data_IF_010075091858
#
_entry.id   IF_010075091858
#
_cell.length_a   1.000
_cell.length_b   1.000
_cell.length_c   1.000
_cell.angle_alpha   90.00
_cell.angle_beta   90.00
_cell.angle_gamma   90.00
#
_symmetry.space_group_name_H-M   'P 1'
#
loop_
_entity.id
_entity.type
_entity.pdbx_description
1 polymer ?
#
# COMPACT_ATOMS: atom_id res chain seq x y z
N UNK A 1 -30.84 -0.64 -25.09
CA UNK A 1 -30.80 -0.02 -23.97
C UNK A 1 -29.23 0.47 -24.34
N UNK A 2 -29.28 2.05 -24.64
CA UNK A 2 -27.98 2.69 -24.43
C UNK A 2 -27.48 2.89 -23.06
N UNK A 3 -26.07 3.06 -22.17
CA UNK A 3 -26.01 3.54 -20.62
C UNK A 3 -26.75 4.34 -20.14
N UNK A 4 -27.01 5.46 -21.31
CA UNK A 4 -27.12 6.96 -21.04
C UNK A 4 -28.87 6.24 -20.97
N UNK A 5 -30.10 5.57 -21.62
CA UNK A 5 -31.06 5.17 -21.37
C UNK A 5 -31.08 4.65 -20.28
N UNK A 6 -30.29 3.61 -19.67
CA UNK A 6 -30.71 2.87 -18.23
C UNK A 6 -30.24 3.71 -17.10
N UNK A 7 -29.48 4.63 -17.12
CA UNK A 7 -29.73 6.06 -16.62
C UNK A 7 -30.41 7.18 -15.81
N UNK A 8 -30.77 7.35 -17.41
CA UNK A 8 -31.97 8.11 -17.43
C UNK A 8 -33.60 7.53 -16.74
N UNK A 9 -33.37 6.44 -17.54
CA UNK A 9 -34.70 5.25 -16.38
C UNK A 9 -34.25 5.32 -14.68
N UNK A 10 -33.40 5.23 -13.91
CA UNK A 10 -32.59 4.80 -12.62
C UNK A 10 -32.32 6.23 -11.94
N UNK A 11 -32.19 7.53 -12.56
CA UNK A 11 -32.20 8.66 -12.06
C UNK A 11 -32.98 9.54 -12.40
N UNK A 12 -34.28 9.33 -13.20
CA UNK A 12 -35.45 10.49 -14.19
C UNK A 12 -34.70 11.22 -14.80
N UNK A 13 -33.84 10.84 -15.54
CA UNK A 13 -33.30 11.82 -16.59
C UNK A 13 -33.79 12.31 -17.70
N UNK A 14 -35.40 12.52 -17.33
CA UNK A 14 -36.10 13.20 -18.84
C UNK A 14 -35.48 14.67 -18.88
N UNK A 15 -34.94 14.29 -20.53
CA UNK A 15 -34.84 15.49 -20.69
C UNK A 15 -35.80 15.53 -22.04
N UNK A 16 -36.20 16.71 -22.50
CA UNK A 16 -37.34 17.20 -23.77
C UNK A 16 -36.26 17.38 -24.53
N UNK A 17 -36.90 16.32 -26.04
CA UNK A 17 -35.83 15.76 -27.20
C UNK A 17 -35.50 17.41 -27.70
N UNK A 18 -33.88 17.57 -28.50
CA UNK A 18 -33.73 18.29 -29.50
C UNK A 18 -34.00 17.67 -30.71
N UNK A 19 -34.59 17.83 -31.59
CA UNK A 19 -34.40 17.72 -32.71
C UNK A 19 -33.50 16.28 -33.61
N UNK A 20 -33.59 14.97 -34.10
CA UNK A 20 -32.24 14.98 -35.25
C UNK A 20 -31.70 15.47 -36.00
N UNK A 21 -30.30 15.85 -36.15
CA UNK A 21 -29.48 16.32 -37.08
C UNK A 21 -28.05 15.25 -37.23
N UNK A 22 -28.00 14.95 -38.33
CA UNK A 22 -26.86 14.63 -38.76
C UNK A 22 -25.55 13.81 -38.34
N UNK A 23 -25.04 13.17 -39.32
CA UNK A 23 -24.08 12.40 -39.06
C UNK A 23 -23.02 13.00 -39.89
N UNK A 24 -21.71 13.30 -39.11
CA UNK A 24 -21.08 14.35 -39.53
C UNK A 24 -20.90 15.74 -38.89
N UNK A 25 -19.88 15.63 -37.62
CA UNK A 25 -19.73 17.11 -36.58
C UNK A 25 -19.06 17.33 -35.78
N UNK A 26 -17.82 17.82 -35.82
CA UNK A 26 -17.45 17.79 -34.67
C UNK A 26 -18.01 18.37 -33.23
N UNK A 27 -17.57 17.63 -32.41
CA UNK A 27 -19.01 17.68 -31.17
C UNK A 27 -18.67 19.09 -30.79
N UNK A 28 -19.83 19.33 -30.64
CA UNK A 28 -20.65 20.91 -30.32
C UNK A 28 -20.72 21.21 -29.19
N UNK A 29 -20.15 20.42 -27.72
CA UNK A 29 -19.68 20.16 -27.23
C UNK A 29 -19.31 21.70 -26.22
N UNK A 30 -19.94 22.79 -25.67
CA UNK A 30 -18.99 23.90 -25.30
C UNK A 30 -17.51 23.43 -24.08
N UNK A 31 -16.42 23.88 -24.52
CA UNK A 31 -15.11 23.83 -23.83
C UNK A 31 -15.60 23.91 -22.01
N UNK A 32 -14.81 22.94 -21.31
CA UNK A 32 -14.80 23.65 -20.17
C UNK A 32 -13.97 24.96 -19.78
N UNK A 33 -14.21 25.68 -18.94
CA UNK A 33 -13.40 26.96 -19.27
C UNK A 33 -12.30 26.84 -18.15
N UNK A 34 -11.58 25.85 -18.26
CA UNK A 34 -10.19 25.92 -17.56
C UNK A 34 -9.36 24.36 -18.23
N UNK A 35 -10.11 24.17 -19.09
CA UNK A 35 -9.63 23.10 -19.96
C UNK A 35 -9.83 23.32 -21.76
N UNK A 36 -8.72 22.31 -22.22
CA UNK A 36 -8.55 22.38 -23.25
C UNK A 36 -9.16 21.36 -23.98
N UNK A 37 -9.61 21.25 -25.50
CA UNK A 37 -10.50 20.49 -26.20
C UNK A 37 -9.26 19.52 -27.08
N UNK A 38 -9.33 18.37 -26.79
CA UNK A 38 -8.23 17.44 -27.32
C UNK A 38 -9.00 16.70 -28.62
N UNK A 39 -8.86 16.36 -29.46
CA UNK A 39 -8.80 15.49 -30.40
C UNK A 39 -7.86 14.18 -30.44
N UNK A 40 -8.27 13.14 -31.04
CA UNK A 40 -8.07 11.72 -31.20
C UNK A 40 -8.69 11.27 -31.93
N UNK A 41 -7.67 10.45 -32.93
CA UNK A 41 -8.44 9.49 -33.82
C UNK A 41 -10.06 8.60 -33.71
N UNK A 42 -9.66 8.87 -31.92
CA UNK A 42 -11.24 7.96 -31.22
C UNK A 42 -12.74 9.04 -30.66
N UNK A 43 -12.27 10.20 -31.05
CA UNK A 43 -13.32 11.62 -30.84
C UNK A 43 -12.97 12.71 -30.18
N UNK A 44 -13.44 13.50 -29.33
CA UNK A 44 -12.62 14.57 -28.55
C UNK A 44 -12.55 14.13 -26.97
N UNK A 45 -11.91 14.94 -26.44
CA UNK A 45 -12.48 15.10 -25.17
C UNK A 45 -11.79 16.17 -24.37
N UNK A 46 -11.79 16.74 -22.50
CA UNK A 46 -11.48 17.67 -22.53
C UNK A 46 -10.01 17.35 -21.54
N UNK A 47 -8.94 18.08 -21.57
CA UNK A 47 -7.59 17.91 -20.79
C UNK A 47 -7.41 19.18 -20.09
N UNK A 48 -7.29 19.11 -19.08
CA UNK A 48 -6.32 19.81 -18.13
C UNK A 48 -5.11 19.72 -17.82
N UNK A 49 -3.82 20.64 -17.80
CA UNK A 49 -2.73 19.82 -17.25
C UNK A 49 -2.50 21.04 -16.48
N UNK A 50 -1.65 20.36 -15.56
CA UNK A 50 -0.92 21.22 -14.19
C UNK A 50 0.36 20.88 -13.82
N UNK A 51 1.08 22.08 -14.33
CA UNK A 51 2.78 21.96 -14.21
C UNK A 51 3.36 22.53 -12.19
N UNK A 52 3.53 21.49 -11.53
CA UNK A 52 3.85 22.00 -9.87
C UNK A 52 5.68 22.10 -9.90
N UNK A 53 5.58 22.66 -8.73
CA UNK A 53 7.17 23.10 -8.70
C UNK A 53 7.83 21.39 -7.92
N UNK A 54 9.08 21.21 -8.12
CA UNK A 54 9.76 19.83 -7.59
C UNK A 54 9.47 20.62 -5.89
N UNK A 55 9.64 21.80 -5.25
CA UNK A 55 9.51 21.83 -4.02
C UNK A 55 8.15 22.52 -3.40
N UNK A 56 7.07 21.67 -4.45
CA UNK A 56 5.90 21.91 -3.58
C UNK A 56 5.22 20.84 -2.55
N UNK A 57 4.61 21.52 -1.93
CA UNK A 57 4.38 20.84 -0.05
C UNK A 57 2.88 20.03 -0.42
N UNK A 58 2.78 18.80 -0.07
CA UNK A 58 1.86 18.05 -0.17
C UNK A 58 1.39 17.20 1.55
N UNK A 59 1.06 17.60 2.35
CA UNK A 59 0.99 17.38 3.53
C UNK A 59 2.58 17.36 3.99
N UNK A 60 3.47 16.35 4.78
CA UNK A 60 4.36 16.43 5.21
C UNK A 60 5.57 16.06 4.09
N UNK A 61 5.17 16.10 2.68
CA UNK A 61 5.80 15.57 1.82
C UNK A 61 5.77 16.39 0.80
N UNK A 62 7.46 16.70 0.48
CA UNK A 62 8.20 17.89 -0.76
C UNK A 62 8.07 16.51 -1.64
N UNK A 63 7.31 17.06 -2.51
CA UNK A 63 7.26 16.14 -4.11
C UNK A 63 8.43 15.60 -5.07
N UNK A 64 9.43 17.17 -4.98
CA UNK A 64 11.02 16.28 -5.35
C UNK A 64 11.38 15.82 -4.74
N UNK A 65 11.11 15.40 -3.02
CA UNK A 65 12.13 14.68 -2.67
C UNK A 65 12.02 13.19 -2.80
N UNK A 66 10.98 12.40 -3.62
CA UNK A 66 11.10 11.09 -4.18
C UNK A 66 11.80 10.84 -5.45
N UNK A 67 12.29 12.00 -5.89
CA UNK A 67 13.56 11.75 -7.32
C UNK A 67 14.90 11.38 -6.14
N UNK A 68 15.24 11.93 -5.03
CA UNK A 68 16.12 11.41 -4.28
C UNK A 68 16.06 10.32 -3.59
N UNK A 69 15.28 9.61 -3.71
CA UNK A 69 15.19 8.15 -3.39
C UNK A 69 15.74 6.96 -4.23
N UNK A 70 15.86 5.81 -3.54
CA UNK A 70 16.69 4.43 -4.11
C UNK A 70 16.21 4.03 -4.97
N UNK A 71 16.04 3.13 -6.33
CA UNK A 71 15.54 3.07 -7.32
C UNK A 71 14.85 1.60 -6.65
N UNK A 72 15.95 0.89 -5.99
CA UNK A 72 15.56 -0.13 -5.69
C UNK A 72 14.50 -0.57 -4.31
N UNK A 73 13.94 0.69 -3.70
CA UNK A 73 12.91 0.76 -2.85
C UNK A 73 11.75 0.30 -3.14
N UNK A 74 11.52 1.06 -4.67
CA UNK A 74 10.10 0.55 -4.82
C UNK A 74 9.81 -0.86 -5.27
N UNK A 75 10.63 -1.64 -5.86
CA UNK A 75 10.74 -3.16 -6.28
C UNK A 75 10.33 -4.16 -4.72
N UNK A 76 10.38 -2.75 -3.93
CA UNK A 76 10.69 -3.39 -2.69
C UNK A 76 8.84 -3.51 -2.10
N UNK A 77 8.05 -2.54 -2.24
CA UNK A 77 6.65 -2.28 -1.75
C UNK A 77 5.56 -3.30 -2.42
N UNK A 78 5.95 -3.97 -4.11
CA UNK A 78 5.35 -4.76 -4.74
C UNK A 78 6.23 -6.03 -4.68
N UNK A 79 5.33 -6.91 -4.11
CA UNK A 79 5.91 -8.67 -4.14
C UNK A 79 5.74 -8.78 -5.81
N UNK A 80 5.11 -8.44 -6.35
CA UNK A 80 4.74 -8.90 -8.01
C UNK A 80 5.25 -8.38 -8.99
N UNK A 81 6.92 -7.15 -8.88
CA UNK A 81 7.37 -6.43 -9.03
C UNK A 81 8.47 -7.27 -10.16
N UNK A 82 8.07 -7.01 -11.82
CA UNK A 82 9.04 -7.18 -12.60
C UNK A 82 10.60 -6.75 -12.87
N UNK A 83 10.88 -6.01 -12.29
CA UNK A 83 12.10 -4.98 -12.09
C UNK A 83 12.53 -4.91 -10.37
N UNK A 84 13.65 -5.15 -10.40
CA UNK A 84 14.49 -4.70 -9.03
C UNK A 84 14.62 -3.17 -9.17
N UNK A 85 14.51 -2.29 -10.16
CA UNK A 85 14.54 -0.74 -9.78
C UNK A 85 13.95 -0.32 -10.45
N UNK A 86 13.47 1.23 -10.01
CA UNK A 86 12.54 2.22 -10.58
C UNK A 86 12.94 3.51 -10.29
N UNK A 87 13.81 4.44 -11.40
CA UNK A 87 14.10 5.66 -11.26
C UNK A 87 12.44 6.55 -10.62
N UNK A 88 12.10 7.25 -9.66
CA UNK A 88 11.41 7.80 -9.21
C UNK A 88 10.52 8.68 -10.88
N UNK A 89 11.51 8.98 -11.62
CA UNK A 89 11.28 10.43 -12.97
C UNK A 89 10.61 9.01 -14.16
N UNK A 90 10.67 7.69 -13.78
CA UNK A 90 10.05 6.74 -14.74
C UNK A 90 8.43 6.42 -14.17
N UNK A 91 8.24 6.82 -12.98
CA UNK A 91 7.31 6.64 -12.71
C UNK A 91 6.16 7.25 -12.85
N UNK A 92 4.34 6.57 -13.21
CA UNK A 92 3.09 7.08 -13.54
C UNK A 92 2.31 6.50 -12.47
N UNK A 93 2.05 7.91 -12.04
CA UNK A 93 0.79 7.96 -10.81
C UNK A 93 -0.34 8.17 -10.96
N UNK A 94 -1.66 7.23 -11.44
CA UNK A 94 -2.31 7.68 -11.66
C UNK A 94 -3.66 6.91 -10.67
N UNK A 95 -5.19 7.85 -11.07
CA UNK A 95 -6.48 7.26 -10.26
C UNK A 95 -7.50 8.30 -11.12
N UNK A 96 -8.58 7.37 -11.30
CA UNK A 96 -9.94 7.78 -12.00
C UNK A 96 -11.28 7.66 -10.81
N UNK A 97 -11.99 8.93 -11.39
CA UNK A 97 -13.90 9.14 -11.18
C UNK A 97 -13.99 8.74 -12.27
N UNK A 98 -15.00 7.84 -11.27
CA UNK A 98 -16.51 6.75 -11.66
C UNK A 98 -17.71 7.50 -11.79
N UNK A 99 -18.59 6.41 -12.65
CA UNK A 99 -20.05 6.90 -12.31
C UNK A 99 -20.65 5.91 -11.01
N UNK A 100 -19.37 5.08 -10.77
CA UNK A 100 -20.12 4.03 -9.47
C UNK A 100 -18.52 3.71 -9.13
N UNK A 101 -19.12 3.68 -7.50
CA UNK A 101 -18.11 3.25 -6.52
C UNK A 101 -17.86 1.29 -6.77
N UNK A 102 -18.62 0.57 -7.28
CA UNK A 102 -18.02 -0.71 -7.22
C UNK A 102 -17.84 -1.66 -8.51
N UNK A 103 -17.81 -0.93 -9.63
CA UNK A 103 -16.64 -1.49 -10.60
C UNK A 103 -17.66 -2.70 -11.41
N UNK A 104 -18.80 -2.84 -11.48
CA UNK A 104 -19.73 -3.48 -12.50
C UNK A 104 -19.26 -3.21 -14.20
N UNK A 105 -20.00 -3.57 -14.61
CA UNK A 105 -20.11 -3.59 -16.01
C UNK A 105 -20.33 -2.11 -16.51
N UNK A 106 -21.03 -1.46 -16.05
CA UNK A 106 -21.77 -0.07 -16.20
C UNK A 106 -20.83 1.07 -15.42
N UNK A 107 -20.29 0.96 -15.06
CA UNK A 107 -18.90 1.67 -14.51
C UNK A 107 -18.13 2.42 -15.33
N UNK A 108 -18.60 3.97 -15.76
CA UNK A 108 -17.55 4.46 -16.59
C UNK A 108 -16.28 5.77 -16.23
N UNK A 109 -14.77 5.56 -16.83
CA UNK A 109 -14.35 6.35 -16.22
C UNK A 109 -14.44 7.68 -16.92
N UNK A 110 -14.94 8.92 -15.93
CA UNK A 110 -15.15 10.23 -17.11
C UNK A 110 -14.60 11.32 -16.41
N UNK A 111 -13.15 10.94 -15.66
CA UNK A 111 -12.09 11.64 -15.37
C UNK A 111 -11.07 10.65 -14.93
N UNK A 112 -9.76 10.84 -15.76
CA UNK A 112 -8.40 10.28 -15.34
C UNK A 112 -7.81 10.97 -15.09
N UNK A 113 -6.69 11.36 -13.92
CA UNK A 113 -5.95 12.31 -13.72
C UNK A 113 -4.81 11.06 -13.93
N UNK A 114 -3.65 11.75 -14.83
CA UNK A 114 -2.20 11.32 -14.50
C UNK A 114 -0.87 12.11 -14.06
N UNK A 115 0.13 11.61 -12.89
CA UNK A 115 0.98 12.64 -12.51
C UNK A 115 2.46 11.60 -13.08
N UNK A 116 3.34 12.63 -13.47
CA UNK A 116 4.30 12.20 -13.77
C UNK A 116 5.39 13.43 -13.51
N UNK A 117 6.76 12.90 -13.47
CA UNK A 117 8.01 13.80 -12.97
C UNK A 117 8.62 14.28 -14.24
N UNK A 118 8.82 15.55 -14.74
CA UNK A 118 9.90 16.06 -15.63
C UNK A 118 10.94 16.17 -14.97
N UNK A 119 12.24 16.79 -15.72
CA UNK A 119 13.48 17.22 -15.07
C UNK A 119 13.29 18.65 -14.29
N UNK A 120 11.89 19.23 -14.29
CA UNK A 120 11.90 20.65 -13.74
C UNK A 120 10.50 20.88 -12.72
N UNK A 121 9.48 19.81 -12.97
CA UNK A 121 8.41 19.78 -12.35
C UNK A 121 7.92 18.77 -12.59
N UNK A 122 6.31 18.32 -11.34
CA UNK A 122 5.80 17.27 -11.12
C UNK A 122 4.08 17.78 -12.34
N UNK A 123 3.87 17.19 -13.09
CA UNK A 123 2.85 17.48 -14.57
C UNK A 123 1.75 16.30 -13.81
N UNK A 124 0.81 17.24 -13.55
CA UNK A 124 -0.26 16.32 -13.91
C UNK A 124 -1.26 16.65 -14.91
N UNK A 125 -1.68 15.70 -15.77
CA UNK A 125 -2.58 15.95 -16.52
C UNK A 125 -4.15 15.17 -15.98
N UNK A 126 -5.07 15.28 -16.36
CA UNK A 126 -6.43 15.14 -16.06
C UNK A 126 -7.55 15.09 -17.31
N UNK A 127 -8.00 13.77 -17.88
CA UNK A 127 -8.64 13.66 -19.02
C UNK A 127 -10.39 13.53 -18.61
N UNK A 128 -10.71 14.59 -18.90
CA UNK A 128 -12.55 14.66 -18.46
C UNK A 128 -13.45 14.16 -20.13
N UNK A 129 -14.39 12.94 -19.78
CA UNK A 129 -14.90 12.97 -20.99
C UNK A 129 -16.61 13.85 -20.30
N UNK A 130 -16.89 14.95 -21.38
CA UNK A 130 -18.17 15.92 -21.08
C UNK A 130 -19.65 14.70 -21.18
N UNK A 131 -19.41 14.00 -22.09
CA UNK A 131 -20.26 13.02 -22.18
C UNK A 131 -19.73 11.51 -22.41
N UNK A 132 -20.92 10.43 -22.29
CA UNK A 132 -20.54 8.88 -22.65
C UNK A 132 -19.35 8.89 -23.93
N UNK A 133 -20.28 9.35 -25.07
CA UNK A 133 -19.59 9.33 -26.40
C UNK A 133 -17.82 9.45 -26.54
N UNK A 134 -17.48 10.34 -25.27
CA UNK A 134 -15.88 10.90 -25.79
C UNK A 134 -15.04 9.49 -24.62
N UNK A 135 -15.85 8.90 -24.37
CA UNK A 135 -14.90 8.38 -23.55
C UNK A 135 -13.91 7.47 -23.70
N UNK A 136 -13.78 6.86 -25.57
CA UNK A 136 -13.13 6.44 -26.47
C UNK A 136 -11.58 7.48 -26.03
N UNK A 137 -12.25 8.73 -26.45
CA UNK A 137 -10.97 9.92 -26.55
C UNK A 137 -10.01 9.83 -25.22
N UNK A 138 -10.84 9.73 -23.66
CA UNK A 138 -10.20 10.00 -22.63
C UNK A 138 -9.16 8.51 -22.44
N UNK A 139 -9.73 7.53 -22.83
CA UNK A 139 -9.35 6.21 -22.46
C UNK A 139 -7.77 5.98 -23.72
N UNK A 140 -8.05 6.68 -24.94
CA UNK A 140 -6.92 6.57 -25.90
C UNK A 140 -5.47 7.27 -25.68
N UNK A 141 -6.17 8.69 -24.89
CA UNK A 141 -4.96 9.79 -24.21
C UNK A 141 -4.62 8.95 -23.02
N UNK A 142 -5.28 8.14 -21.74
CA UNK A 142 -4.62 7.68 -21.21
C UNK A 142 -3.70 6.10 -21.03
N UNK A 143 -4.47 5.64 -22.14
CA UNK A 143 -3.51 4.65 -22.74
C UNK A 143 -1.98 4.98 -23.58
N UNK A 144 -1.70 6.31 -23.98
CA UNK A 144 -1.00 6.91 -24.35
C UNK A 144 0.41 6.79 -23.07
N UNK A 145 -0.10 7.39 -22.16
CA UNK A 145 0.29 7.60 -21.22
C UNK A 145 1.13 6.79 -19.68
N UNK A 146 0.32 6.21 -20.03
CA UNK A 146 0.54 4.24 -19.33
C UNK A 146 1.47 3.23 -20.11
N UNK A 147 1.22 3.45 -21.27
CA UNK A 147 2.21 3.16 -21.94
C UNK A 147 3.61 3.62 -22.45
N UNK A 148 3.74 4.90 -22.12
CA UNK A 148 5.14 5.67 -22.24
C UNK A 148 5.96 5.64 -20.72
N UNK A 149 5.45 4.98 -20.31
CA UNK A 149 5.69 4.80 -18.30
C UNK A 149 4.95 4.01 -17.73
N UNK A 150 5.77 2.77 -18.05
CA UNK A 150 4.71 1.43 -17.70
C UNK A 150 5.32 1.02 -16.42
N UNK A 151 5.64 1.71 -14.86
CA UNK A 151 5.87 1.68 -14.10
C UNK A 151 4.88 2.64 -13.18
N UNK A 152 3.92 1.98 -13.04
CA UNK A 152 2.70 2.80 -12.16
C UNK A 152 2.90 2.81 -10.74
N UNK A 153 2.13 3.44 -9.78
CA UNK A 153 1.75 4.09 -8.77
C UNK A 153 0.33 4.34 -8.62
N UNK A 154 -0.08 3.55 -8.13
CA UNK A 154 -1.93 3.71 -7.30
C UNK A 154 -2.03 3.05 -6.08
N UNK A 155 -3.64 4.01 -5.96
CA UNK A 155 -4.02 3.48 -4.40
C UNK A 155 -5.23 2.30 -4.64
N UNK A 156 -5.03 1.12 -4.51
CA UNK A 156 -6.16 0.03 -5.00
C UNK A 156 -6.27 -0.04 -6.39
N UNK A 157 -5.33 0.72 -7.53
CA UNK A 157 -5.52 0.51 -8.52
C UNK A 157 -5.30 -1.19 -9.02
N UNK A 158 -4.46 -2.16 -8.76
CA UNK A 158 -4.77 -3.81 -8.73
C UNK A 158 -6.07 -4.01 -9.10
N UNK A 159 -6.99 -3.60 -8.06
CA UNK A 159 -8.48 -4.35 -8.10
C UNK A 159 -9.43 -3.24 -8.29
N UNK A 160 -9.15 -1.84 -9.16
CA UNK A 160 -10.14 -0.67 -9.34
C UNK A 160 -9.53 -0.27 -10.52
N UNK A 161 -8.59 0.75 -10.84
CA UNK A 161 -8.51 1.44 -11.72
C UNK A 161 -8.11 0.84 -13.29
N UNK A 162 -7.21 0.16 -12.72
CA UNK A 162 -6.05 -0.62 -13.95
C UNK A 162 -6.74 -1.78 -14.79
N UNK A 163 -8.07 -2.37 -13.65
CA UNK A 163 -8.63 -3.43 -13.86
C UNK A 163 -10.02 -2.71 -15.10
N UNK A 164 -10.74 -1.61 -14.44
CA UNK A 164 -11.66 -0.68 -14.90
C UNK A 164 -11.23 -0.37 -16.42
N UNK A 165 -9.81 0.35 -16.38
CA UNK A 165 -9.10 0.65 -17.67
C UNK A 165 -8.88 -0.24 -18.53
N UNK A 166 -8.47 -1.69 -18.02
CA UNK A 166 -8.50 -2.85 -19.02
C UNK A 166 -9.85 -3.15 -19.71
N UNK A 167 -10.91 -3.63 -19.03
CA UNK A 167 -11.95 -3.65 -19.22
C UNK A 167 -12.89 -2.81 -20.17
N UNK A 168 -12.38 -1.37 -19.70
CA UNK A 168 -12.91 -0.59 -20.86
C UNK A 168 -12.47 -0.32 -22.21
N UNK A 169 -10.86 -0.71 -22.15
CA UNK A 169 -10.22 -0.51 -23.72
C UNK A 169 -10.50 -1.64 -24.63
N UNK A 170 -10.80 -2.79 -24.04
CA UNK A 170 -11.18 -4.02 -24.34
C UNK A 170 -12.86 -3.89 -25.41
N UNK A 171 -13.35 -3.30 -24.51
CA UNK A 171 -15.29 -3.01 -25.18
C UNK A 171 -15.19 -2.02 -26.01
N UNK A 172 -14.09 -1.08 -26.00
CA UNK A 172 -14.03 0.13 -27.31
C UNK A 172 -13.00 -0.33 -27.82
N UNK A 173 -12.13 -1.39 -28.23
CA UNK A 173 -11.49 -1.95 -29.38
C UNK A 173 -10.38 -0.99 -29.58
N UNK A 174 -9.86 -0.47 -27.92
CA UNK A 174 -8.81 0.64 -28.22
C UNK A 174 -7.20 0.12 -28.16
N UNK A 175 -7.64 -1.85 -28.14
CA UNK A 175 -6.36 -2.59 -27.55
C UNK A 175 -6.15 -2.68 -26.14
N UNK A 176 -5.21 -3.53 -25.28
CA UNK A 176 -5.14 -3.94 -24.18
C UNK A 176 -4.36 -2.80 -23.52
N UNK A 177 -4.56 -3.21 -22.20
CA UNK A 177 -3.50 -2.35 -20.84
C UNK A 177 -2.31 -2.55 -21.39
N UNK A 178 -1.28 -2.45 -20.86
CA UNK A 178 -0.13 -2.81 -21.08
C UNK A 178 0.30 -3.83 -19.95
N UNK A 179 1.33 -4.78 -19.44
CA UNK A 179 1.56 -5.23 -18.60
C UNK A 179 2.32 -4.43 -17.81
N UNK A 180 2.59 -4.01 -16.44
CA UNK A 180 3.43 -2.75 -16.37
C UNK A 180 4.47 -3.74 -15.59
N UNK A 181 5.66 -2.94 -15.60
CA UNK A 181 6.83 -3.24 -15.23
C UNK A 181 7.06 -3.71 -14.20
N UNK A 182 6.27 -2.25 -13.06
CA UNK A 182 5.90 -2.64 -11.83
C UNK A 182 4.65 -1.59 -11.78
N UNK A 183 4.21 -2.31 -10.70
CA UNK A 183 2.50 -1.34 -10.08
C UNK A 183 2.69 -1.57 -8.76
N UNK A 184 3.59 -0.63 -8.44
CA UNK A 184 3.39 -0.07 -6.64
C UNK A 184 1.63 0.50 -6.22
N UNK A 185 0.95 -0.49 -5.94
CA UNK A 185 -0.03 -0.52 -5.15
C UNK A 185 -0.30 0.07 -3.56
N UNK A 186 -0.20 1.13 -3.68
CA UNK A 186 0.00 1.86 -2.16
C UNK A 186 -1.05 1.23 -1.04
N UNK A 187 -2.31 0.66 -1.55
CA UNK A 187 -2.96 0.41 -0.41
C UNK A 187 -2.63 -1.04 0.55
N UNK A 188 -1.94 -1.83 -0.46
CA UNK A 188 -0.97 -3.09 0.07
C UNK A 188 0.04 -2.72 0.52
N UNK A 189 0.96 -1.66 0.47
CA UNK A 189 1.83 -1.27 1.17
C UNK A 189 1.67 -0.67 2.75
N UNK A 190 0.30 0.59 2.34
CA UNK A 190 0.07 1.15 4.10
C UNK A 190 -0.35 -0.15 4.74
N UNK A 191 -1.61 -1.26 4.17
CA UNK A 191 -1.86 -1.82 4.79
C UNK A 191 -0.71 -3.25 5.51
N UNK A 192 0.55 -3.68 4.73
CA UNK A 192 1.15 -4.05 5.51
C UNK A 192 2.18 -3.05 6.72
N UNK A 193 2.40 -2.03 6.30
CA UNK A 193 2.92 -0.84 6.95
C UNK A 193 2.20 -0.28 8.54
N UNK A 194 0.97 -0.34 8.24
CA UNK A 194 0.22 0.49 9.51
C UNK A 194 -1.15 0.08 9.46
N UNK A 195 -1.37 -0.63 9.08
CA UNK A 195 -2.55 -1.70 9.44
C UNK A 195 -3.36 -1.82 10.82
N UNK A 196 -2.14 -1.95 11.70
CA UNK A 196 -2.34 -1.57 12.91
C UNK A 196 -2.82 -0.46 13.82
N UNK A 197 -2.42 0.22 13.09
CA UNK A 197 -2.53 2.01 13.41
C UNK A 197 -3.48 2.69 12.82
N UNK A 198 -3.77 2.52 11.70
CA UNK A 198 -4.98 3.26 10.77
C UNK A 198 -6.53 2.74 11.10
N UNK A 199 -6.04 1.15 11.10
CA UNK A 199 -7.66 0.19 11.15
C UNK A 199 -7.74 0.34 9.80
N UNK A 200 -8.89 1.10 9.28
CA UNK A 200 -9.63 1.20 8.04
C UNK A 200 -8.23 2.11 7.13
N UNK A 201 -7.45 1.28 5.87
CA UNK A 201 -6.44 1.71 5.22
C UNK A 201 -7.32 2.32 4.01
N UNK A 202 -8.37 3.40 4.14
CA UNK A 202 -8.52 4.24 2.59
C UNK A 202 -7.43 5.43 2.79
N UNK A 203 -7.67 5.62 1.76
CA UNK A 203 -6.15 6.86 1.38
C UNK A 203 -6.81 7.64 2.06
N UNK A 204 -7.68 8.45 2.66
CA UNK A 204 -7.66 9.83 3.44
C UNK A 204 -7.74 9.51 4.90
N UNK A 205 -7.64 8.14 5.07
CA UNK A 205 -7.19 7.85 6.46
C UNK A 205 -5.42 7.93 6.59
N UNK A 206 -5.02 7.53 5.35
CA UNK A 206 -3.53 7.00 5.17
C UNK A 206 -3.14 8.74 5.12
N UNK A 207 -3.71 9.59 4.55
CA UNK A 207 -3.25 11.32 4.93
C UNK A 207 -3.20 11.68 5.78
N UNK A 208 -4.88 11.35 6.87
CA UNK A 208 -4.85 11.94 7.53
C UNK A 208 -3.58 11.84 8.86
N UNK A 209 -3.24 10.43 8.74
CA UNK A 209 -2.31 9.69 9.78
C UNK A 209 -1.07 9.89 9.21
N UNK A 210 -0.42 9.55 8.07
CA UNK A 210 0.59 9.16 7.28
C UNK A 210 1.17 10.48 7.07
N UNK A 211 0.26 11.48 6.12
CA UNK A 211 0.85 12.81 5.73
C UNK A 211 0.70 13.88 6.05
N UNK A 212 -0.23 13.36 7.64
CA UNK A 212 -0.50 15.00 8.31
C UNK A 212 -1.61 15.90 7.69
N UNK A 213 -2.52 15.57 6.77
CA UNK A 213 -3.08 16.21 5.76
C UNK A 213 -4.61 15.93 5.81
N UNK A 214 -5.12 16.84 5.78
CA UNK A 214 -6.94 17.33 6.06
C UNK A 214 -6.98 18.24 5.11
N UNK A 215 -7.84 17.92 3.91
CA UNK A 215 -8.53 18.41 3.16
C UNK A 215 -9.93 19.48 3.85
N UNK A 216 -9.75 20.46 3.60
CA UNK A 216 -10.80 21.28 3.83
C UNK A 216 -11.81 21.65 2.37
N UNK A 217 -13.18 20.85 3.28
CA UNK A 217 -14.09 21.52 1.99
C UNK A 217 -14.12 20.27 0.93
N UNK A 218 -13.07 19.40 0.92
CA UNK A 218 -13.14 18.06 0.41
C UNK A 218 -14.88 17.15 -0.64
N UNK A 219 -15.02 16.98 -1.49
CA UNK A 219 -15.91 16.64 -1.67
C UNK A 219 -16.01 15.17 -1.69
N UNK A 220 -17.08 14.99 -0.66
CA UNK A 220 -17.42 12.91 -0.32
C UNK A 220 -16.96 12.12 -1.55
N UNK A 221 -16.73 11.20 -1.80
CA UNK A 221 -16.16 10.31 -2.59
C UNK A 221 -17.67 9.61 -3.47
N UNK A 222 -18.88 9.32 -2.28
CA UNK A 222 -19.95 9.39 -2.68
C UNK A 222 -20.52 10.28 -3.38
N UNK A 223 -20.56 11.33 -3.62
CA UNK A 223 -21.01 12.54 -4.21
C UNK A 223 -20.56 12.68 -5.70
N UNK A 224 -18.91 11.86 -5.62
CA UNK A 224 -18.75 12.59 -6.94
C UNK A 224 -19.28 12.23 -8.34
N UNK A 225 -19.88 10.61 -8.07
CA UNK A 225 -20.67 10.62 -9.86
C UNK A 225 -22.09 11.35 -9.99
N UNK A 226 -22.33 11.85 -8.78
CA UNK A 226 -23.77 12.83 -8.55
C UNK A 226 -23.39 14.58 -9.38
N UNK A 227 -22.43 14.87 -8.92
CA UNK A 227 -22.07 15.55 -9.61
C UNK A 227 -21.78 15.51 -11.12
N UNK A 228 -21.16 14.72 -11.29
CA UNK A 228 -20.67 14.44 -12.85
C UNK A 228 -22.39 14.28 -14.10
N UNK A 229 -23.18 13.16 -13.10
CA UNK A 229 -24.60 13.23 -13.51
C UNK A 229 -25.59 14.49 -13.61
N UNK A 230 -25.08 15.48 -12.16
CA UNK A 230 -25.86 16.54 -12.50
C UNK A 230 -25.28 17.73 -13.69
N UNK A 231 -24.32 17.26 -13.91
CA UNK A 231 -23.51 17.91 -15.50
C UNK A 231 -24.13 17.33 -16.74
N UNK A 232 -24.07 16.39 -16.76
CA UNK A 232 -25.13 16.03 -17.90
C UNK A 232 -26.00 16.41 -18.48
N UNK A 233 -27.15 16.57 -17.38
CA UNK A 233 -28.43 17.46 -17.03
C UNK A 233 -28.49 19.08 -17.15
N UNK A 234 -27.84 19.45 -16.87
CA UNK A 234 -27.59 21.40 -16.74
C UNK A 234 -26.49 21.44 -17.24
N UNK A 235 -25.14 20.88 -17.76
CA UNK A 235 -24.31 21.72 -18.41
C UNK A 235 -23.58 22.54 -17.40
N UNK A 236 -24.10 22.74 -16.54
CA UNK A 236 -23.10 23.78 -15.82
C UNK A 236 -21.84 23.00 -14.97
N UNK A 237 -20.43 23.72 -15.58
CA UNK A 237 -19.09 23.32 -15.74
C UNK A 237 -18.86 23.15 -13.87
N UNK A 238 -19.34 24.11 -13.18
CA UNK A 238 -18.65 25.02 -12.53
C UNK A 238 -18.17 23.87 -11.15
N UNK A 239 -19.69 22.68 -10.53
CA UNK A 239 -19.49 21.71 -9.36
C UNK A 239 -18.31 20.85 -9.65
N UNK A 240 -18.26 20.71 -11.29
CA UNK A 240 -16.55 19.96 -11.59
C UNK A 240 -15.63 20.45 -11.19
N UNK A 241 -15.43 21.50 -10.59
CA UNK A 241 -14.22 21.62 -9.95
C UNK A 241 -13.49 21.13 -8.74
N UNK A 242 -15.00 20.65 -8.20
CA UNK A 242 -14.33 19.94 -6.60
C UNK A 242 -14.14 18.78 -7.43
N UNK A 243 -14.53 17.83 -7.97
CA UNK A 243 -13.89 16.76 -8.89
C UNK A 243 -12.94 16.64 -9.21
N UNK A 244 -12.45 17.52 -10.25
CA UNK A 244 -10.91 17.90 -10.61
C UNK A 244 -9.81 17.97 -9.37
N UNK A 245 -10.37 18.73 -8.36
CA UNK A 245 -9.26 19.74 -7.49
C UNK A 245 -9.42 17.73 -6.63
N UNK A 246 -10.29 17.16 -6.37
CA UNK A 246 -10.27 15.81 -5.74
C UNK A 246 -9.58 14.83 -5.94
N UNK A 247 -9.61 14.27 -7.55
CA UNK A 247 -8.70 13.77 -8.73
C UNK A 247 -7.50 13.94 -8.36
N UNK A 248 -6.96 15.51 -8.59
CA UNK A 248 -5.95 15.86 -8.17
C UNK A 248 -5.32 16.05 -6.77
N UNK A 249 -5.53 15.68 -5.81
CA UNK A 249 -4.97 15.73 -4.85
C UNK A 249 -4.75 14.47 -4.30
N UNK A 250 -5.78 12.92 -4.73
CA UNK A 250 -5.60 12.34 -5.18
C UNK A 250 -4.29 11.85 -5.48
N UNK A 251 -3.91 11.68 -7.00
CA UNK A 251 -2.80 11.74 -7.69
C UNK A 251 -1.48 12.18 -6.81
N UNK A 252 -1.67 13.48 -6.15
CA UNK A 252 -0.09 14.12 -5.27
C UNK A 252 -0.29 13.20 -3.91
N UNK A 253 -1.02 12.63 -3.50
CA UNK A 253 -1.26 11.71 -2.23
C UNK A 253 -0.35 10.61 -2.72
N UNK A 254 -0.73 10.02 -3.95
CA UNK A 254 0.24 8.93 -4.84
C UNK A 254 1.65 9.46 -4.05
N UNK A 255 2.31 10.32 -4.22
CA UNK A 255 3.39 10.47 -4.95
C UNK A 255 3.83 10.86 -3.27
N UNK A 256 3.27 11.25 -2.72
CA UNK A 256 3.53 11.70 -0.92
C UNK A 256 3.77 10.32 -0.21
N UNK A 257 2.69 9.58 -0.60
CA UNK A 257 2.41 8.09 0.38
C UNK A 257 3.84 7.40 -0.18
N UNK A 258 3.63 7.53 -1.76
CA UNK A 258 5.15 6.67 -1.98
C UNK A 258 6.37 6.83 -1.37
N UNK A 259 7.16 8.32 -1.09
CA UNK A 259 7.78 8.45 -0.43
C UNK A 259 8.04 8.19 0.81
N UNK A 260 6.64 8.33 1.67
CA UNK A 260 6.40 8.18 3.28
C UNK A 260 6.79 6.34 3.11
N UNK A 261 5.77 5.42 1.66
CA UNK A 261 6.35 4.21 2.57
C UNK A 261 7.80 3.63 1.92
N UNK A 262 8.51 4.61 1.03
CA UNK A 262 10.07 3.93 0.65
C UNK A 262 10.82 4.52 1.91
N UNK A 263 10.91 5.46 2.72
CA UNK A 263 11.80 6.18 3.90
C UNK A 263 12.31 4.99 4.87
N UNK A 264 11.00 4.11 5.05
CA UNK A 264 11.57 3.37 6.28
C UNK A 264 12.82 2.10 5.86
N UNK A 265 12.77 1.95 4.29
CA UNK A 265 13.84 0.64 4.14
C UNK A 265 15.22 1.19 3.52
N UNK A 266 15.30 2.67 3.04
CA UNK A 266 16.06 3.03 2.75
C UNK A 266 16.75 3.74 4.49
N UNK A 267 16.14 4.67 5.40
CA UNK A 267 16.77 5.11 6.69
C UNK A 267 15.99 4.51 8.12
N UNK A 268 15.89 3.38 8.19
CA UNK A 268 15.10 2.84 9.37
C UNK A 268 15.02 3.73 10.51
N UNK A 269 16.36 3.88 10.85
CA UNK A 269 16.39 4.85 12.30
C UNK A 269 15.24 6.10 11.69
N UNK A 270 14.76 6.25 10.66
CA UNK A 270 13.73 7.80 10.50
C UNK A 270 12.46 7.47 10.44
N UNK A 271 12.15 5.57 10.51
CA UNK A 271 10.83 5.63 10.18
C UNK A 271 9.94 5.83 11.27
N UNK A 272 8.83 6.30 10.55
CA UNK A 272 7.51 6.95 12.20
C UNK A 272 6.97 5.47 12.77
N UNK A 273 6.72 5.77 14.02
CA UNK A 273 7.06 5.19 15.18
C UNK A 273 5.36 4.62 15.30
N UNK A 274 4.56 4.57 14.41
CA UNK A 274 2.89 4.47 14.18
C UNK A 274 3.34 3.09 13.05
N UNK A 275 4.51 2.76 12.47
CA UNK A 275 4.52 1.57 11.62
C UNK A 275 4.86 0.64 12.39
N UNK A 276 4.43 -0.42 11.69
CA UNK A 276 4.56 -2.00 12.65
C UNK A 276 5.98 -2.50 12.21
N UNK A 277 7.19 -2.01 13.41
CA UNK A 277 8.72 -2.70 13.09
C UNK A 277 8.57 -3.97 13.27
N UNK A 278 7.60 -4.70 13.42
CA UNK A 278 7.60 -6.43 13.53
C UNK A 278 7.70 -6.89 11.47
N UNK A 279 6.76 -6.42 10.86
CA UNK A 279 6.38 -6.33 9.98
C UNK A 279 7.67 -5.51 9.29
N UNK A 280 8.06 -4.80 9.43
CA UNK A 280 8.86 -3.99 8.69
C UNK A 280 10.20 -4.72 8.53
N UNK A 281 10.79 -4.65 10.16
CA UNK A 281 12.25 -5.91 10.30
C UNK A 281 12.17 -7.21 9.67
N UNK A 282 10.79 -7.98 9.25
CA UNK A 282 10.33 -9.64 8.68
C UNK A 282 10.87 -8.59 6.92
N UNK A 283 10.38 -7.31 6.36
CA UNK A 283 10.62 -6.92 5.19
C UNK A 283 12.43 -7.07 5.00
N UNK A 284 12.67 -6.45 6.13
CA UNK A 284 14.17 -6.09 5.94
C UNK A 284 14.99 -7.79 6.03
N UNK A 285 14.70 -8.23 6.74
CA UNK A 285 15.16 -9.71 6.91
C UNK A 285 15.26 -10.33 5.50
N UNK A 286 13.89 -10.33 4.36
CA UNK A 286 14.01 -11.18 3.74
C UNK A 286 15.11 -10.51 2.80
N UNK A 287 14.90 -9.38 2.75
CA UNK A 287 16.18 -8.43 1.73
C UNK A 287 17.40 -8.38 2.03
N UNK A 288 17.94 -9.39 3.53
CA UNK A 288 19.24 -9.49 3.59
C UNK A 288 19.92 -8.43 4.54
N UNK A 289 18.92 -7.43 4.83
CA UNK A 289 19.24 -6.06 6.04
C UNK A 289 19.25 -6.47 7.53
N UNK A 290 19.70 -6.98 7.74
CA UNK A 290 19.65 -7.91 9.30
C UNK A 290 20.17 -6.78 10.43
N UNK A 291 20.82 -5.59 10.28
CA UNK A 291 21.58 -4.98 11.20
C UNK A 291 20.51 -3.69 11.11
N UNK A 292 19.87 -3.52 9.96
CA UNK A 292 18.32 -2.78 9.91
C UNK A 292 17.36 -2.99 10.66
N UNK A 293 17.35 -4.48 10.51
CA UNK A 293 15.76 -5.06 11.05
C UNK A 293 16.04 -4.97 12.37
N UNK A 294 17.48 -5.32 13.38
CA UNK A 294 17.93 -5.10 14.88
C UNK A 294 17.27 -3.80 14.96
N UNK A 295 17.81 -2.80 14.21
CA UNK A 295 18.00 -1.31 14.79
C UNK A 295 16.58 -0.61 14.92
N UNK A 296 15.59 -1.55 13.99
CA UNK A 296 13.87 -1.43 13.73
C UNK A 296 13.56 -1.40 15.29
N UNK A 297 13.69 -2.94 15.43
CA UNK A 297 13.07 -3.39 16.81
C UNK A 297 13.82 -3.07 18.05
N UNK A 298 14.96 -2.40 17.76
CA UNK A 298 15.26 -2.10 19.25
C UNK A 298 14.78 -0.65 19.23
N UNK A 299 14.69 0.32 18.32
CA UNK A 299 13.78 1.51 18.80
C UNK A 299 12.04 0.96 19.11
N UNK A 300 11.47 0.46 18.49
CA UNK A 300 10.20 -0.07 18.75
C UNK A 300 10.25 -0.18 20.29
N UNK A 301 11.16 -1.40 20.54
CA UNK A 301 10.78 -2.11 21.93
C UNK A 301 10.45 -1.31 23.13
N UNK A 302 11.38 0.05 23.06
CA UNK A 302 10.59 0.74 24.17
C UNK A 302 9.27 1.05 23.97
N UNK A 303 8.51 1.18 23.28
CA UNK A 303 7.59 2.03 23.31
C UNK A 303 6.63 1.08 22.89
N UNK A 304 6.29 -0.50 22.93
CA UNK A 304 5.54 -1.50 23.23
C UNK A 304 4.35 -1.37 23.54
N UNK A 305 3.49 -0.91 23.36
CA UNK A 305 1.95 -0.60 23.89
C UNK A 305 1.80 -2.01 24.46
N UNK A 306 1.69 -3.29 24.39
CA UNK A 306 1.22 -4.65 24.79
C UNK A 306 2.54 -5.56 25.25
N UNK A 307 2.58 -6.07 26.61
CA UNK A 307 3.05 -7.13 27.22
C UNK A 307 3.49 -8.31 25.87
N UNK A 308 2.50 -8.35 25.27
CA UNK A 308 2.37 -9.63 24.29
C UNK A 308 3.01 -9.13 23.02
N UNK A 309 3.21 -7.82 22.94
CA UNK A 309 3.63 -6.82 21.39
C UNK A 309 5.37 -6.94 22.23
N UNK A 310 5.67 -6.67 23.24
CA UNK A 310 6.94 -6.55 23.71
C UNK A 310 7.51 -7.68 23.72
N UNK A 311 6.94 -9.01 24.02
CA UNK A 311 7.53 -9.94 23.97
C UNK A 311 7.75 -10.69 22.79
N UNK A 312 7.12 -10.94 21.62
CA UNK A 312 6.85 -10.59 20.24
C UNK A 312 8.37 -10.16 19.81
N UNK A 313 8.55 -8.49 20.28
CA UNK A 313 10.15 -7.94 19.41
C UNK A 313 10.72 -8.15 20.33
N UNK A 314 10.80 -8.85 21.93
CA UNK A 314 12.31 -9.45 22.57
C UNK A 314 12.68 -10.52 21.77
N UNK A 315 11.74 -11.49 20.95
CA UNK A 315 11.85 -13.09 20.80
C UNK A 315 12.73 -12.75 19.46
N UNK A 316 12.35 -11.75 18.51
CA UNK A 316 12.50 -11.33 17.07
C UNK A 316 13.59 -11.16 17.00
N UNK A 317 14.00 -9.88 18.23
CA UNK A 317 15.24 -9.39 17.98
C UNK A 317 16.65 -10.04 18.46
N UNK A 318 16.27 -10.93 19.78
CA UNK A 318 16.84 -12.16 20.30
C UNK A 318 17.40 -12.93 18.89
N UNK A 319 16.50 -13.96 18.33
CA UNK A 319 16.55 -14.31 17.24
C UNK A 319 17.78 -13.93 15.99
N UNK A 320 17.70 -12.64 15.79
CA UNK A 320 18.44 -11.87 15.01
C UNK A 320 19.79 -11.26 15.56
N UNK A 321 20.19 -11.07 16.87
CA UNK A 321 21.56 -11.02 17.29
C UNK A 321 22.40 -12.45 17.50
N UNK A 322 21.29 -13.60 17.51
CA UNK A 322 21.65 -14.74 17.26
C UNK A 322 22.41 -15.52 16.30
N UNK A 323 21.55 -14.80 15.03
CA UNK A 323 22.41 -15.08 13.43
C UNK A 323 23.59 -14.10 13.29
N UNK A 324 23.47 -12.99 13.98
CA UNK A 324 24.93 -12.26 14.19
C UNK A 324 25.63 -12.39 15.04
N UNK A 325 25.37 -13.96 15.61
CA UNK A 325 26.61 -14.03 16.57
C UNK A 325 26.69 -13.45 17.89
N UNK A 326 26.00 -12.40 18.45
CA UNK A 326 25.77 -11.61 18.95
C UNK A 326 24.87 -12.26 20.54
N UNK A 327 25.50 -13.31 21.08
CA UNK A 327 24.99 -14.46 22.10
C UNK A 327 24.46 -13.80 23.45
N UNK A 328 25.47 -12.49 24.07
CA UNK A 328 25.30 -12.02 25.11
C UNK A 328 23.76 -11.16 25.23
N UNK A 329 23.77 -10.48 23.96
CA UNK A 329 22.58 -9.74 23.90
C UNK A 329 21.37 -10.58 23.62
N UNK A 330 21.32 -11.78 22.80
CA UNK A 330 20.60 -12.50 22.59
C UNK A 330 19.93 -13.15 24.23
N UNK A 331 20.62 -13.98 25.33
CA UNK A 331 20.40 -14.49 26.11
C UNK A 331 19.63 -13.54 27.00
N UNK A 332 20.29 -12.42 27.11
CA UNK A 332 20.01 -10.75 28.03
C UNK A 332 18.21 -10.84 27.54
N UNK A 333 18.11 -10.91 26.53
CA UNK A 333 16.26 -10.47 25.72
C UNK A 333 15.60 -11.84 26.07
N UNK A 334 16.19 -12.82 25.43
CA UNK A 334 15.35 -14.42 25.80
C UNK A 334 14.99 -14.10 27.44
N UNK A 335 15.94 -13.97 28.41
CA UNK A 335 15.56 -14.10 30.12
C UNK A 335 14.61 -12.86 30.18
N UNK A 336 14.66 -11.75 29.39
CA UNK A 336 13.30 -10.94 29.49
C UNK A 336 12.04 -11.12 28.69
N UNK A 337 12.33 -11.84 27.80
CA UNK A 337 10.81 -12.51 27.46
C UNK A 337 10.44 -13.29 28.12
N UNK A 338 11.20 -14.49 28.75
CA UNK A 338 10.78 -15.25 29.98
C UNK A 338 9.68 -15.00 31.32
N UNK A 339 10.46 -13.62 31.68
CA UNK A 339 9.80 -12.55 32.72
C UNK A 339 8.72 -12.19 32.61
N UNK A 340 8.10 -11.77 31.14
CA UNK A 340 7.34 -11.35 31.09
C UNK A 340 5.62 -11.95 31.29
N UNK A 341 4.66 -11.64 31.12
CA UNK A 341 2.95 -12.39 31.40
C UNK A 341 3.29 -13.13 29.77
N UNK A 342 2.42 -14.48 29.92
CA UNK A 342 2.34 -15.29 29.11
C UNK A 342 3.03 -16.20 28.30
N UNK A 343 2.90 -17.78 28.51
CA UNK A 343 3.55 -18.47 28.22
C UNK A 343 4.19 -18.42 26.20
N UNK A 344 5.19 -18.31 26.18
CA UNK A 344 5.71 -18.92 24.61
C UNK A 344 7.32 -19.78 24.47
N UNK A 345 7.14 -20.63 23.74
CA UNK A 345 8.43 -21.68 23.91
C UNK A 345 8.89 -21.50 23.74
N UNK A 346 10.06 -20.32 22.52
CA UNK A 346 11.32 -20.12 21.78
C UNK A 346 11.64 -19.73 22.74
N UNK A 347 11.81 -18.83 23.59
CA UNK A 347 12.70 -18.38 24.56
C UNK A 347 13.29 -19.55 25.23
N UNK A 348 12.38 -20.68 26.23
CA UNK A 348 13.50 -21.52 27.11
C UNK A 348 13.78 -22.57 25.77
N UNK A 349 13.60 -22.67 24.77
CA UNK A 349 14.32 -24.01 24.47
C UNK A 349 15.43 -22.88 23.80
N UNK A 350 15.32 -21.50 23.05
CA UNK A 350 16.68 -21.00 22.50
C UNK A 350 18.01 -20.87 23.88
N UNK A 351 17.64 -20.61 24.80
CA UNK A 351 18.19 -20.71 26.39
C UNK A 351 18.93 -21.97 26.65
N UNK A 352 18.39 -22.48 26.67
CA UNK A 352 18.12 -24.50 27.09
C UNK A 352 19.73 -24.51 26.01
N UNK A 353 19.52 -24.27 24.83
CA UNK A 353 20.48 -24.61 23.67
C UNK A 353 21.75 -24.05 24.03
N UNK A 354 21.56 -22.57 24.41
CA UNK A 354 22.84 -21.94 24.96
C UNK A 354 23.64 -22.46 26.22
N UNK A 355 22.82 -22.46 27.24
CA UNK A 355 23.15 -23.34 28.49
C UNK A 355 24.13 -24.45 28.26
N UNK A 356 23.27 -25.21 27.01
CA UNK A 356 24.13 -26.59 27.12
C UNK A 356 25.11 -26.54 26.12
N UNK A 357 24.92 -26.11 25.07
CA UNK A 357 26.21 -26.00 23.94
C UNK A 357 27.33 -24.96 24.50
N UNK A 358 27.08 -23.71 24.66
CA UNK A 358 27.97 -22.53 24.63
C UNK A 358 28.61 -22.58 25.89
N UNK A 359 27.45 -21.95 27.47
CA UNK A 359 28.41 -21.85 28.65
C UNK A 359 28.33 -22.75 29.61
N UNK A 360 28.12 -23.86 28.62
CA UNK A 360 28.39 -25.42 29.85
C UNK A 360 27.37 -25.37 30.91
N UNK A 361 26.72 -24.88 31.10
CA UNK A 361 25.94 -24.63 32.65
C UNK A 361 24.80 -25.66 32.38
N UNK A 362 24.78 -26.90 32.52
CA UNK A 362 23.78 -27.79 32.22
C UNK A 362 22.66 -27.78 33.38
N UNK A 363 22.83 -27.65 34.54
CA UNK A 363 21.71 -26.71 35.24
C UNK A 363 20.60 -26.07 34.93
N UNK A 364 20.87 -24.97 34.57
CA UNK A 364 20.44 -23.82 34.01
C UNK A 364 19.41 -24.44 32.44
N UNK A 365 20.64 -25.46 31.95
CA UNK A 365 19.63 -25.61 30.60
C UNK A 365 18.71 -27.00 30.68
N UNK A 366 18.53 -27.74 31.93
CA UNK A 366 18.28 -28.47 32.45
C UNK A 366 16.65 -27.79 33.01
N UNK A 367 16.73 -27.12 33.72
CA UNK A 367 15.52 -25.99 34.60
C UNK A 367 14.77 -25.71 33.63
N UNK A 368 15.38 -24.72 32.89
CA UNK A 368 14.56 -24.05 31.54
C UNK A 368 13.75 -24.99 30.63
N UNK A 369 14.66 -26.60 30.36
CA UNK A 369 13.71 -27.55 29.59
C UNK A 369 12.29 -27.86 30.53
N UNK A 370 12.88 -27.79 31.80
CA UNK A 370 11.65 -28.21 32.61
C UNK A 370 10.53 -27.27 32.42
N UNK A 371 10.49 -26.30 32.33
CA UNK A 371 9.64 -25.11 32.48
C UNK A 371 9.03 -24.74 31.53
N UNK A 372 9.90 -25.26 30.02
CA UNK A 372 9.44 -25.33 28.93
C UNK A 372 8.31 -26.69 28.91
N UNK A 373 8.90 -27.84 29.05
CA UNK A 373 7.46 -28.54 29.19
C UNK A 373 6.31 -28.46 30.32
N UNK A 374 6.42 -27.96 31.48
CA UNK A 374 5.39 -27.56 32.31
C UNK A 374 4.78 -26.70 31.42
N UNK A 375 5.15 -25.54 31.19
CA UNK A 375 4.09 -24.24 29.96
C UNK A 375 3.78 -25.05 29.16
N UNK A 376 4.12 -25.98 27.95
CA UNK A 376 3.50 -26.75 26.94
C UNK A 376 2.08 -27.54 28.12
N UNK A 377 2.72 -28.57 28.53
CA UNK A 377 1.41 -29.19 29.71
C UNK A 377 0.25 -28.08 29.76
N UNK A 378 0.32 -26.75 30.38
CA UNK A 378 -0.63 -25.56 30.72
C UNK A 378 -1.28 -25.66 29.37
N UNK A 379 -0.67 -25.48 28.19
CA UNK A 379 -1.29 -24.80 26.84
C UNK A 379 -2.31 -26.34 26.61
N UNK A 380 -1.56 -27.12 26.47
CA UNK A 380 -2.27 -28.79 26.12
C UNK A 380 -3.78 -29.14 26.75
N UNK A 381 -3.48 -28.43 27.60
CA UNK A 381 -5.33 -28.92 28.25
C UNK A 381 -5.85 -27.81 28.01
N UNK A 382 -5.40 -26.74 27.27
CA UNK A 382 -6.37 -25.70 27.18
C UNK A 382 -6.62 -25.71 25.38
N UNK A 383 -5.48 -26.02 24.61
CA UNK A 383 -5.95 -26.69 23.33
C UNK A 383 -5.30 -28.15 22.66
N UNK A 384 -6.04 -29.16 22.72
CA UNK A 384 -5.72 -29.75 21.48
C UNK A 384 -4.72 -30.01 20.58
N UNK A 385 -3.56 -29.24 20.19
CA UNK A 385 -2.91 -29.21 19.01
C UNK A 385 -1.70 -30.18 18.56
N UNK A 386 -1.61 -30.73 17.62
CA UNK A 386 -1.14 -32.16 17.33
C UNK A 386 0.71 -31.68 17.39
N UNK A 387 0.97 -30.65 16.88
CA UNK A 387 2.48 -29.78 17.28
C UNK A 387 3.08 -29.88 18.92
N UNK A 388 2.15 -29.77 19.26
CA UNK A 388 2.49 -29.76 20.98
C UNK A 388 2.95 -30.91 21.55
N UNK A 389 2.78 -31.93 20.70
CA UNK A 389 3.29 -33.07 21.65
C UNK A 389 4.24 -33.77 20.51
N UNK A 390 4.75 -33.35 19.67
CA UNK A 390 5.94 -33.47 19.30
C UNK A 390 7.05 -32.80 19.37
N UNK A 391 6.81 -31.11 20.31
CA UNK A 391 7.34 -30.29 20.85
C UNK A 391 7.79 -30.69 22.13
N UNK A 392 7.09 -31.55 22.78
CA UNK A 392 6.81 -32.06 23.82
C UNK A 392 7.73 -33.45 24.15
N UNK A 393 7.99 -34.36 23.09
CA UNK A 393 8.82 -35.12 22.74
C UNK A 393 10.38 -34.78 22.85
N UNK A 394 10.39 -33.92 21.97
CA UNK A 394 11.78 -33.33 22.00
C UNK A 394 12.46 -32.52 22.96
N UNK A 395 11.31 -31.92 23.54
CA UNK A 395 11.80 -31.16 24.76
C UNK A 395 12.49 -32.67 25.65
N UNK A 396 11.48 -33.95 25.94
CA UNK A 396 11.93 -34.99 26.92
C UNK A 396 13.09 -34.97 26.42
N UNK A 397 13.25 -35.66 25.28
CA UNK A 397 14.33 -36.06 24.70
C UNK A 397 15.71 -35.09 25.51
N UNK A 398 15.51 -34.05 25.15
CA UNK A 398 16.91 -32.75 25.60
C UNK A 398 17.01 -32.92 27.28
N UNK A 399 15.74 -33.36 27.90
CA UNK A 399 15.98 -33.51 29.05
C UNK A 399 16.35 -34.60 29.25
N UNK A 400 16.78 -35.81 28.59
CA UNK A 400 17.20 -36.75 29.29
C UNK A 400 17.87 -36.84 28.69
N UNK A 401 18.95 -36.48 27.69
CA UNK A 401 20.38 -36.37 27.54
C UNK A 401 21.31 -35.05 28.50
N UNK A 402 20.26 -34.18 28.80
CA UNK A 402 21.13 -32.88 30.28
C UNK A 402 21.15 -33.91 31.26
N UNK A 403 20.65 -34.63 31.38
CA UNK A 403 20.27 -35.19 32.85
C UNK A 403 21.73 -36.73 33.13
N UNK A 404 21.88 -37.49 31.45
CA UNK A 404 22.95 -38.67 31.22
C UNK A 404 24.44 -37.87 30.96
N UNK A 405 24.49 -36.31 30.70
CA UNK A 405 25.57 -35.82 30.88
C UNK A 405 26.18 -35.33 31.98
N UNK A 406 25.10 -35.06 32.94
CA UNK A 406 25.69 -34.12 34.41
C UNK A 406 25.69 -35.54 35.50
N UNK A 407 25.26 -36.78 35.07
CA UNK A 407 25.85 -38.18 35.51
C UNK A 407 27.18 -38.72 35.39
N UNK A 408 27.37 -37.99 34.64
CA UNK A 408 28.88 -37.95 33.86
C UNK A 408 29.85 -37.12 34.13
N UNK A 409 29.37 -36.30 34.75
CA UNK A 409 30.03 -34.80 34.49
C UNK A 409 31.22 -34.72 36.40
#
# INVERSE_FOLDING_TARGET
MNLRERLDWAFGLSSSSPKTAGVGGESSLRPLPWGEVISTPFGTCVRVEERLPLDYAHGLAVLGSLLGRQPHTFGALDRAARVECAHPDELCFFDSETTGLAGGVGTVPFLIGVGYFTENAFVIEQFFARDFDEEPALLSLALEKLSARPKWVTYNGKAFDAQLLAQRLRLHRLGDLPEPLLHVDLLFAVRRLWKDALGECSLSRAEERILVLRRDGDLPRSLIPLVYFRYLRDRDPWPLRAVFEHNRLDVLSLVALLDACALPFEAPERAPLELDALKLARLLIQRGRIEHASRVLERALSRARTTRLRKRMLIELASLYKRRRLWRKAVELWDEAIRLPGFTLEPYVELAKYYEHRARQLDKAEQLTRQALEGLRLLSALRGDPAVESRKAELQARLQRLQSKRGRA
#
